data_IF_436340062446
#
_entry.id   IF_436340062446
#
_cell.length_a   1.000
_cell.length_b   1.000
_cell.length_c   1.000
_cell.angle_alpha   90.00
_cell.angle_beta   90.00
_cell.angle_gamma   90.00
#
_symmetry.space_group_name_H-M   'P 1'
#
loop_
_entity.id
_entity.type
_entity.pdbx_description
1 polymer ?
#
# COMPACT_ATOMS: atom_id res chain seq x y z
N UNK A 1 7.95 -53.43 -25.96
CA UNK A 1 6.92 -54.43 -25.04
C UNK A 1 7.72 -53.79 -23.46
N UNK A 2 6.60 -52.78 -22.44
CA UNK A 2 6.79 -52.31 -21.87
C UNK A 2 8.50 -51.71 -20.86
N UNK A 3 9.06 -50.83 -21.09
CA UNK A 3 10.31 -50.30 -20.30
C UNK A 3 9.04 -49.23 -18.89
N UNK A 4 9.42 -48.88 -18.35
CA UNK A 4 9.03 -48.16 -17.14
C UNK A 4 10.39 -46.99 -17.09
N UNK A 5 9.85 -46.16 -16.66
CA UNK A 5 10.80 -44.64 -16.19
C UNK A 5 10.45 -44.49 -15.06
N UNK A 6 11.12 -44.94 -13.85
CA UNK A 6 10.97 -44.62 -12.59
C UNK A 6 11.51 -43.28 -12.37
N UNK A 7 11.50 -42.09 -11.96
CA UNK A 7 11.74 -40.82 -11.87
C UNK A 7 12.04 -41.13 -10.10
N UNK A 8 13.50 -41.44 -9.67
CA UNK A 8 13.79 -41.51 -8.33
C UNK A 8 15.27 -41.64 -8.42
N UNK A 9 16.08 -40.41 -8.20
CA UNK A 9 17.08 -40.76 -7.56
C UNK A 9 17.97 -39.05 -7.42
N UNK A 10 17.62 -39.32 -5.58
CA UNK A 10 18.62 -38.32 -5.10
C UNK A 10 19.40 -38.86 -4.43
N UNK A 11 20.86 -38.24 -4.96
CA UNK A 11 21.79 -37.98 -3.69
C UNK A 11 23.19 -37.43 -4.48
N UNK A 12 23.42 -36.74 -3.80
CA UNK A 12 25.08 -36.53 -4.08
C UNK A 12 25.11 -37.01 -2.36
N UNK A 13 27.01 -37.54 -1.87
CA UNK A 13 28.03 -37.42 -2.54
C UNK A 13 29.19 -37.85 -2.59
N UNK A 14 29.81 -37.49 -2.13
CA UNK A 14 31.40 -37.49 -3.46
C UNK A 14 32.47 -38.91 -2.34
N UNK A 15 33.19 -39.31 -3.17
CA UNK A 15 34.55 -40.36 -2.56
C UNK A 15 34.09 -41.69 -1.54
N UNK A 16 34.00 -42.36 -3.05
CA UNK A 16 35.58 -43.93 -2.16
C UNK A 16 35.44 -44.55 -3.16
N UNK A 17 36.50 -44.61 -4.19
CA UNK A 17 37.16 -45.87 -5.35
C UNK A 17 38.49 -46.11 -4.42
N UNK A 18 38.39 -47.38 -3.26
CA UNK A 18 39.80 -48.59 -3.66
C UNK A 18 39.89 -49.85 -3.25
N UNK A 19 39.72 -50.36 -3.72
CA UNK A 19 40.18 -51.78 -4.08
C UNK A 19 39.41 -53.25 -3.66
N UNK A 20 40.02 -54.21 -4.65
CA UNK A 20 39.82 -55.49 -4.31
C UNK A 20 38.73 -56.06 -4.38
N UNK A 21 38.31 -56.44 -5.85
CA UNK A 21 38.41 -58.29 -6.53
C UNK A 21 37.32 -59.01 -5.52
N UNK A 22 36.39 -59.69 -5.70
CA UNK A 22 35.57 -60.91 -5.46
C UNK A 22 35.29 -61.37 -6.99
N UNK A 23 35.65 -62.91 -7.11
CA UNK A 23 35.73 -63.68 -8.22
C UNK A 23 34.34 -64.51 -7.07
N UNK A 24 33.20 -64.77 -8.26
CA UNK A 24 32.36 -66.16 -7.83
C UNK A 24 32.02 -66.15 -9.13
N UNK A 25 31.75 -67.48 -9.60
CA UNK A 25 31.89 -67.86 -10.78
C UNK A 25 29.94 -68.00 -11.96
N UNK A 26 30.31 -68.03 -13.14
CA UNK A 26 29.06 -68.52 -13.88
C UNK A 26 28.28 -67.72 -14.52
N UNK A 27 28.42 -66.35 -15.14
CA UNK A 27 28.62 -65.53 -16.28
C UNK A 27 28.58 -64.99 -16.89
N UNK A 28 29.06 -65.82 -18.23
CA UNK A 28 29.94 -65.05 -19.92
C UNK A 28 28.98 -63.80 -20.10
N UNK A 29 28.73 -62.68 -19.68
CA UNK A 29 28.52 -61.87 -20.66
C UNK A 29 28.97 -60.86 -21.78
N UNK A 30 29.01 -61.68 -22.80
CA UNK A 30 29.44 -60.45 -23.89
C UNK A 30 28.64 -59.52 -24.25
N UNK A 31 30.05 -58.17 -23.65
CA UNK A 31 29.25 -56.42 -24.63
C UNK A 31 29.30 -56.01 -25.63
N UNK A 32 28.38 -56.09 -26.53
CA UNK A 32 28.56 -54.92 -27.95
C UNK A 32 28.74 -53.76 -27.70
N UNK A 33 29.94 -53.57 -28.24
CA UNK A 33 30.46 -51.99 -28.05
C UNK A 33 29.25 -51.39 -27.98
N UNK A 34 29.49 -50.38 -26.86
CA UNK A 34 29.13 -48.44 -26.92
C UNK A 34 30.05 -48.48 -25.03
N UNK A 35 30.80 -48.08 -25.22
CA UNK A 35 31.06 -47.22 -24.04
C UNK A 35 30.24 -45.58 -23.47
N UNK A 36 29.78 -46.14 -22.06
CA UNK A 36 29.56 -44.98 -21.12
C UNK A 36 28.93 -45.31 -20.09
N UNK A 37 29.96 -45.36 -18.85
CA UNK A 37 28.98 -44.91 -17.40
C UNK A 37 28.37 -46.18 -16.42
N UNK A 38 29.14 -46.13 -15.46
CA UNK A 38 29.04 -46.30 -14.21
C UNK A 38 28.36 -47.38 -13.68
N UNK A 39 29.10 -48.88 -12.87
CA UNK A 39 28.96 -49.98 -11.96
C UNK A 39 28.58 -49.17 -10.60
N UNK A 40 27.35 -49.66 -10.15
CA UNK A 40 27.21 -49.44 -8.93
C UNK A 40 26.43 -50.71 -8.36
N UNK A 41 26.40 -51.53 -7.19
CA UNK A 41 26.06 -53.03 -6.60
C UNK A 41 24.90 -53.10 -6.28
N UNK A 42 24.51 -54.44 -6.74
CA UNK A 42 23.28 -54.98 -6.28
C UNK A 42 22.66 -54.81 -4.90
N UNK A 43 21.33 -53.83 -4.39
CA UNK A 43 20.62 -54.51 -3.72
C UNK A 43 19.15 -54.43 -4.18
N UNK A 44 18.80 -55.73 -4.64
CA UNK A 44 17.98 -55.99 -4.67
C UNK A 44 16.18 -55.63 -4.01
N UNK A 45 16.19 -54.56 -4.02
CA UNK A 45 14.47 -53.78 -3.55
C UNK A 45 14.01 -53.48 -5.02
N UNK A 46 12.77 -54.01 -5.07
CA UNK A 46 12.11 -53.35 -6.00
C UNK A 46 11.24 -52.22 -5.41
N UNK A 47 11.91 -50.77 -5.79
CA UNK A 47 11.27 -49.91 -5.36
C UNK A 47 9.49 -50.12 -5.59
N UNK A 48 8.97 -50.43 -4.59
CA UNK A 48 7.28 -50.27 -4.90
C UNK A 48 6.70 -48.88 -5.35
N UNK A 49 6.35 -48.31 -6.83
CA UNK A 49 5.96 -47.31 -7.30
C UNK A 49 4.75 -47.13 -5.75
N UNK A 50 4.97 -45.84 -5.22
CA UNK A 50 3.95 -45.53 -4.50
C UNK A 50 2.30 -45.32 -4.66
N UNK A 51 2.38 -45.23 -6.30
CA UNK A 51 1.06 -45.71 -6.60
C UNK A 51 0.27 -46.97 -6.73
N UNK A 52 1.26 -47.87 -6.21
CA UNK A 52 0.78 -49.71 -5.98
C UNK A 52 0.28 -49.75 -4.61
N UNK A 53 0.20 -48.25 -3.96
CA UNK A 53 -0.18 -48.25 -2.39
C UNK A 53 -1.23 -47.32 -2.53
N UNK A 54 -1.28 -46.40 -2.79
CA UNK A 54 -2.78 -45.34 -3.08
C UNK A 54 -4.08 -46.12 -4.13
N UNK A 55 -5.13 -46.21 -4.05
CA UNK A 55 -5.56 -45.37 -5.05
C UNK A 55 -4.88 -44.29 -6.13
N UNK A 56 -5.48 -44.49 -7.37
CA UNK A 56 -4.94 -43.23 -8.65
C UNK A 56 -6.26 -42.66 -9.44
N UNK A 57 -5.82 -41.17 -9.74
CA UNK A 57 -6.41 -41.05 -11.09
C UNK A 57 -5.77 -40.78 -12.33
N UNK A 58 -6.38 -40.81 -13.26
CA UNK A 58 -5.82 -41.33 -14.74
C UNK A 58 -6.21 -40.09 -15.62
N UNK A 59 -5.20 -39.31 -15.89
CA UNK A 59 -4.65 -38.22 -16.78
C UNK A 59 -4.41 -38.51 -18.12
N UNK A 60 -4.98 -38.56 -19.20
CA UNK A 60 -4.95 -38.47 -20.44
C UNK A 60 -3.69 -37.44 -20.95
N UNK A 61 -3.25 -37.77 -21.86
CA UNK A 61 -1.64 -36.89 -22.22
C UNK A 61 -2.20 -35.69 -22.90
N UNK A 62 -3.31 -35.07 -23.11
CA UNK A 62 -4.02 -34.21 -23.67
C UNK A 62 -3.88 -33.17 -22.23
N UNK A 63 -3.96 -33.67 -21.74
CA UNK A 63 -4.04 -33.32 -19.70
C UNK A 63 -3.39 -33.07 -18.86
N UNK A 64 -2.10 -33.30 -19.55
CA UNK A 64 -0.57 -33.44 -17.98
C UNK A 64 0.20 -33.13 -19.15
N UNK A 65 1.34 -31.84 -18.53
CA UNK A 65 2.49 -31.66 -19.38
C UNK A 65 3.49 -32.04 -18.39
N UNK A 66 4.95 -32.66 -18.89
CA UNK A 66 6.22 -33.00 -18.00
C UNK A 66 6.68 -31.78 -18.65
N UNK A 67 8.00 -30.76 -17.95
CA UNK A 67 8.48 -30.16 -17.82
C UNK A 67 9.81 -30.46 -17.11
N UNK A 68 11.37 -30.30 -17.50
CA UNK A 68 12.47 -30.47 -17.11
C UNK A 68 13.17 -29.29 -17.15
N UNK A 69 13.90 -28.47 -16.45
CA UNK A 69 14.37 -27.18 -16.59
C UNK A 69 15.44 -27.16 -15.80
N UNK A 70 16.32 -26.70 -16.38
CA UNK A 70 18.28 -26.68 -15.43
C UNK A 70 18.53 -25.32 -14.78
N UNK A 71 18.16 -25.21 -13.51
CA UNK A 71 18.81 -24.20 -13.30
C UNK A 71 19.75 -24.37 -11.94
N UNK A 72 20.84 -23.83 -12.12
CA UNK A 72 22.41 -23.62 -11.55
C UNK A 72 22.70 -25.04 -10.85
N UNK A 73 22.77 -25.95 -11.94
CA UNK A 73 23.76 -27.30 -11.67
C UNK A 73 22.73 -28.47 -11.09
N UNK A 74 20.93 -28.56 -10.51
CA UNK A 74 20.27 -29.45 -10.42
C UNK A 74 18.90 -29.20 -11.89
N UNK A 75 18.42 -30.47 -11.71
CA UNK A 75 17.35 -30.74 -12.87
C UNK A 75 16.06 -30.89 -12.01
N UNK A 76 15.27 -29.63 -12.18
CA UNK A 76 13.89 -29.55 -11.67
C UNK A 76 13.04 -29.93 -12.84
N UNK A 77 12.41 -31.18 -12.18
CA UNK A 77 11.12 -31.65 -12.56
C UNK A 77 10.27 -31.22 -12.51
N UNK A 78 9.09 -30.59 -13.26
CA UNK A 78 7.41 -30.54 -13.23
C UNK A 78 6.61 -30.84 -13.68
N UNK A 79 5.34 -31.31 -12.87
CA UNK A 79 4.50 -32.34 -13.71
C UNK A 79 3.05 -31.07 -13.85
N UNK A 80 2.54 -30.85 -14.83
CA UNK A 80 1.79 -29.84 -14.80
C UNK A 80 -0.03 -30.61 -15.17
N UNK A 81 -0.52 -30.62 -14.26
CA UNK A 81 -1.86 -31.84 -14.45
C UNK A 81 -3.13 -30.35 -14.98
N UNK A 82 -4.05 -30.76 -16.01
CA UNK A 82 -5.59 -29.95 -16.15
C UNK A 82 -6.27 -31.05 -15.27
N UNK A 83 -6.74 -30.68 -14.38
CA UNK A 83 -7.90 -31.14 -13.78
C UNK A 83 -9.65 -29.83 -13.62
N UNK A 84 -10.43 -30.58 -14.16
CA UNK A 84 -11.51 -29.83 -14.33
C UNK A 84 -11.86 -28.00 -14.71
N UNK A 85 -10.87 -28.11 -15.68
CA UNK A 85 -9.97 -26.66 -16.38
C UNK A 85 -9.29 -26.07 -15.47
N UNK A 86 -8.94 -26.36 -14.31
CA UNK A 86 -7.54 -25.90 -13.43
C UNK A 86 -6.38 -26.43 -13.64
N UNK A 87 -5.37 -25.98 -14.13
CA UNK A 87 -3.93 -26.27 -14.11
C UNK A 87 -3.26 -26.19 -12.98
N UNK A 88 -2.46 -27.48 -12.54
CA UNK A 88 -2.07 -27.55 -11.07
C UNK A 88 -0.33 -27.66 -11.82
N UNK A 89 -0.22 -27.48 -10.73
CA UNK A 89 1.78 -27.61 -11.21
C UNK A 89 2.65 -28.31 -10.08
N UNK A 90 2.86 -29.35 -9.79
CA UNK A 90 3.42 -30.02 -8.94
C UNK A 90 5.14 -30.59 -9.41
N UNK A 91 6.11 -30.17 -8.40
CA UNK A 91 7.43 -29.55 -8.51
C UNK A 91 8.34 -29.83 -7.44
N UNK A 92 7.72 -30.68 -6.23
CA UNK A 92 8.17 -31.25 -5.06
C UNK A 92 8.60 -32.44 -5.27
N UNK A 93 10.27 -33.06 -5.30
CA UNK A 93 10.18 -34.28 -5.37
C UNK A 93 9.73 -35.48 -4.84
N UNK A 94 9.59 -35.19 -3.71
CA UNK A 94 8.83 -36.39 -2.68
C UNK A 94 6.87 -35.93 -3.01
N UNK A 95 6.37 -35.42 -3.12
CA UNK A 95 4.81 -35.07 -4.10
C UNK A 95 5.59 -35.59 -5.69
N UNK A 96 6.12 -35.59 -6.10
CA UNK A 96 6.74 -36.10 -7.16
C UNK A 96 6.49 -37.98 -7.42
N UNK A 97 7.26 -38.29 -5.86
CA UNK A 97 7.15 -39.93 -6.05
C UNK A 97 5.86 -40.49 -5.75
N UNK A 98 4.32 -39.72 -5.76
CA UNK A 98 3.02 -40.66 -5.65
C UNK A 98 2.55 -40.61 -7.02
N UNK A 99 3.16 -40.08 -8.14
CA UNK A 99 3.13 -40.20 -9.50
C UNK A 99 3.78 -41.47 -10.21
N UNK A 100 3.05 -41.41 -11.40
CA UNK A 100 3.76 -42.91 -11.78
C UNK A 100 2.77 -42.87 -13.70
N UNK A 101 4.17 -42.95 -14.14
CA UNK A 101 3.86 -42.77 -15.93
C UNK A 101 3.70 -43.88 -16.85
N UNK A 102 2.40 -44.38 -16.90
CA UNK A 102 1.87 -45.55 -17.73
C UNK A 102 2.14 -45.93 -19.01
N UNK A 103 2.74 -45.57 -19.90
CA UNK A 103 2.58 -45.30 -21.02
C UNK A 103 2.21 -43.84 -21.79
N UNK A 104 0.80 -43.89 -22.30
CA UNK A 104 0.33 -42.16 -22.48
C UNK A 104 -0.27 -42.09 -21.06
N UNK A 105 -0.28 -42.64 -20.09
CA UNK A 105 -1.59 -42.36 -19.01
C UNK A 105 -0.59 -41.72 -17.55
N UNK A 106 -1.08 -40.68 -17.16
CA UNK A 106 -0.28 -40.21 -15.79
C UNK A 106 -1.17 -40.83 -14.83
N UNK A 107 -0.56 -41.56 -13.79
CA UNK A 107 -1.71 -41.76 -12.85
C UNK A 107 -1.21 -40.80 -11.44
N UNK A 108 -1.91 -40.25 -10.81
CA UNK A 108 -1.58 -39.45 -9.79
C UNK A 108 -2.47 -40.01 -8.26
N UNK A 109 -2.21 -39.89 -7.20
CA UNK A 109 -3.00 -40.25 -6.49
C UNK A 109 -3.57 -38.59 -5.37
N UNK A 110 -4.62 -38.99 -5.11
CA UNK A 110 -5.65 -38.33 -4.95
C UNK A 110 -5.22 -37.47 -3.73
N UNK A 111 -4.41 -37.60 -2.88
CA UNK A 111 -3.83 -37.24 -1.75
C UNK A 111 -3.12 -35.86 -2.03
N UNK A 112 -2.02 -36.30 -2.96
CA UNK A 112 -1.13 -35.30 -3.71
C UNK A 112 -1.99 -34.28 -4.38
N UNK A 113 -2.96 -34.57 -5.84
CA UNK A 113 -3.77 -33.77 -6.23
C UNK A 113 -4.75 -32.88 -5.60
N UNK A 114 -5.33 -33.44 -4.63
CA UNK A 114 -6.19 -32.51 -3.31
C UNK A 114 -5.26 -31.61 -2.24
N UNK A 115 -4.10 -31.68 -1.80
CA UNK A 115 -2.89 -30.98 -1.68
C UNK A 115 -2.90 -29.78 -2.56
N UNK A 116 -2.73 -30.16 -3.43
CA UNK A 116 -2.44 -28.76 -4.81
C UNK A 116 -3.56 -28.20 -5.37
N UNK A 117 -4.79 -28.59 -5.47
CA UNK A 117 -5.69 -28.21 -5.94
C UNK A 117 -6.39 -26.84 -4.67
N UNK A 118 -5.99 -27.32 -3.05
CA UNK A 118 -6.55 -26.66 -2.68
C UNK A 118 -5.29 -24.97 -2.04
N UNK A 119 -4.25 -25.35 -2.30
CA UNK A 119 -3.05 -24.46 -2.79
C UNK A 119 -3.47 -23.45 -3.10
N UNK A 120 -3.65 -23.90 -4.79
CA UNK A 120 -3.84 -22.98 -5.96
C UNK A 120 -5.39 -22.34 -5.65
N UNK A 121 -6.71 -23.30 -5.12
CA UNK A 121 -7.61 -22.64 -4.44
C UNK A 121 -7.14 -21.12 -3.80
N UNK A 122 -6.45 -21.59 -2.66
CA UNK A 122 -6.48 -20.76 -1.57
C UNK A 122 -5.07 -19.46 -2.32
N UNK A 123 -4.33 -19.67 -3.35
CA UNK A 123 -3.58 -19.11 -4.03
C UNK A 123 -4.47 -17.74 -4.71
N UNK A 124 -5.69 -18.29 -5.58
CA UNK A 124 -6.18 -17.78 -6.18
C UNK A 124 -7.48 -17.01 -5.72
N UNK A 125 -7.55 -17.53 -4.11
CA UNK A 125 -8.83 -16.35 -3.57
C UNK A 125 -7.64 -15.53 -2.78
N UNK A 126 -6.39 -15.40 -2.40
CA UNK A 126 -4.99 -14.44 -1.82
C UNK A 126 -5.23 -13.84 -3.04
N UNK A 127 -5.02 -14.03 -4.26
CA UNK A 127 -5.35 -12.74 -5.38
C UNK A 127 -6.26 -12.21 -5.89
N UNK A 128 -7.19 -12.56 -5.72
CA UNK A 128 -8.45 -11.95 -5.79
C UNK A 128 -8.83 -11.00 -4.81
N UNK A 129 -8.03 -11.28 -3.52
CA UNK A 129 -8.36 -10.09 -2.06
C UNK A 129 -7.96 -9.51 -2.41
N UNK A 130 -6.13 -9.50 -2.62
CA UNK A 130 -5.29 -8.82 -3.56
C UNK A 130 -5.70 -7.58 -4.28
N UNK A 131 -6.16 -8.18 -5.51
CA UNK A 131 -6.73 -6.82 -6.53
C UNK A 131 -7.81 -6.47 -6.43
N UNK A 132 -8.78 -7.00 -5.84
CA UNK A 132 -9.39 -5.89 -4.91
C UNK A 132 -9.43 -4.98 -3.87
N UNK A 133 -8.50 -5.02 -3.05
CA UNK A 133 -7.93 -4.29 -2.22
C UNK A 133 -7.33 -3.46 -3.18
N UNK A 134 -6.66 -3.76 -3.68
CA UNK A 134 -5.88 -2.76 -5.02
C UNK A 134 -6.72 -1.62 -5.22
N UNK A 135 -7.77 -2.10 -6.16
CA UNK A 135 -8.60 -1.46 -6.71
C UNK A 135 -9.65 -0.65 -6.15
N UNK A 136 -10.10 -1.28 -4.85
CA UNK A 136 -10.66 -0.24 -4.11
C UNK A 136 -9.94 0.75 -3.45
N UNK A 137 -8.07 0.65 -2.74
CA UNK A 137 -7.14 1.72 -2.59
C UNK A 137 -7.36 3.24 -3.91
N UNK A 138 -7.09 2.07 -4.97
CA UNK A 138 -7.06 3.04 -5.79
C UNK A 138 -8.27 4.27 -5.93
N UNK A 139 -9.05 3.73 -6.03
CA UNK A 139 -10.39 4.21 -6.25
C UNK A 139 -10.91 5.09 -5.04
N UNK A 140 -10.58 4.49 -3.85
CA UNK A 140 -10.45 5.86 -3.15
C UNK A 140 -9.70 7.09 -2.75
N UNK A 141 -8.37 6.53 -3.42
CA UNK A 141 -7.47 7.36 -3.61
C UNK A 141 -7.52 8.75 -4.54
N UNK A 142 -8.29 8.23 -5.91
CA UNK A 142 -8.54 8.88 -7.02
C UNK A 142 -9.46 10.36 -6.25
N UNK A 143 -10.91 9.35 -5.58
CA UNK A 143 -11.66 10.74 -5.36
C UNK A 143 -11.14 11.31 -4.20
N UNK A 144 -10.82 10.66 -3.55
CA UNK A 144 -9.48 12.16 -2.07
C UNK A 144 -9.03 13.00 -3.14
N UNK A 145 -8.06 12.73 -3.68
CA UNK A 145 -7.57 13.56 -5.36
C UNK A 145 -8.01 14.89 -6.19
N UNK A 146 -9.25 13.96 -6.59
CA UNK A 146 -10.45 15.00 -7.26
C UNK A 146 -10.87 15.88 -5.91
N UNK A 147 -11.35 15.59 -5.12
CA UNK A 147 -12.17 16.74 -3.87
C UNK A 147 -10.92 17.34 -3.39
N UNK A 148 -9.93 17.09 -2.87
CA UNK A 148 -8.32 18.22 -3.02
C UNK A 148 -7.98 18.87 -4.10
N UNK A 149 -8.10 18.73 -4.89
CA UNK A 149 -8.18 19.45 -5.90
C UNK A 149 -9.11 20.71 -6.38
N UNK A 150 -10.41 20.12 -6.07
CA UNK A 150 -11.49 20.83 -5.99
C UNK A 150 -12.03 22.11 -4.68
N UNK A 151 -11.27 21.34 -3.73
CA UNK A 151 -10.92 22.61 -2.91
C UNK A 151 -10.21 23.54 -2.80
N UNK A 152 -8.88 23.12 -3.38
CA UNK A 152 -7.93 24.14 -3.40
C UNK A 152 -8.14 25.40 -4.62
N UNK A 153 -9.12 24.52 -5.84
CA UNK A 153 -9.17 25.36 -7.16
C UNK A 153 -10.06 26.61 -5.91
N UNK A 154 -11.13 25.93 -5.03
CA UNK A 154 -12.25 27.16 -4.78
C UNK A 154 -11.22 27.84 -3.77
N UNK A 155 -10.39 27.80 -2.81
CA UNK A 155 -9.59 28.88 -2.21
C UNK A 155 -8.69 29.84 -3.06
N UNK A 156 -8.08 29.32 -4.39
CA UNK A 156 -7.75 30.03 -5.24
C UNK A 156 -8.87 31.00 -5.82
N UNK A 157 -10.24 30.52 -6.14
CA UNK A 157 -10.96 31.34 -6.81
C UNK A 157 -11.58 32.40 -5.81
N UNK A 158 -11.69 32.56 -4.76
CA UNK A 158 -12.51 32.87 -3.43
C UNK A 158 -11.86 33.44 -2.79
N UNK A 159 -11.66 34.49 -2.70
CA UNK A 159 -10.18 35.49 -1.86
C UNK A 159 -10.54 35.80 -0.26
N UNK A 160 -12.05 35.48 -0.42
CA UNK A 160 -12.49 35.77 0.98
C UNK A 160 -12.30 33.95 1.75
N UNK A 161 -12.43 33.08 1.39
CA UNK A 161 -11.67 31.99 1.92
C UNK A 161 -10.24 31.99 2.16
N UNK A 162 -8.92 32.52 1.86
CA UNK A 162 -7.80 32.83 2.16
C UNK A 162 -7.63 33.59 3.42
N UNK A 163 -8.38 33.16 4.90
CA UNK A 163 -8.35 33.77 6.47
C UNK A 163 -7.11 32.78 6.56
N UNK A 164 -6.08 32.83 7.35
CA UNK A 164 -5.37 32.30 8.40
C UNK A 164 -5.48 30.71 8.44
N UNK A 165 -6.55 30.59 8.59
CA UNK A 165 -7.29 29.35 8.71
C UNK A 165 -7.66 28.73 7.14
N UNK A 166 -8.08 29.40 6.42
CA UNK A 166 -8.26 29.07 5.44
C UNK A 166 -6.78 28.67 4.66
N UNK A 167 -5.82 29.46 4.64
CA UNK A 167 -4.55 29.27 4.37
C UNK A 167 -4.05 27.79 5.07
N UNK A 168 -3.75 27.61 6.29
CA UNK A 168 -3.42 26.20 6.85
C UNK A 168 -4.03 25.37 6.19
N UNK A 169 -5.43 25.07 5.99
CA UNK A 169 -6.02 23.89 5.34
C UNK A 169 -5.77 23.75 3.89
N UNK A 170 -4.90 25.15 3.05
CA UNK A 170 -4.59 24.59 1.87
C UNK A 170 -3.60 24.21 2.13
N UNK A 171 -3.03 24.24 2.93
CA UNK A 171 -1.15 23.49 3.31
C UNK A 171 -1.75 22.21 3.27
N UNK A 172 -2.84 22.02 4.46
CA UNK A 172 -2.99 20.53 4.76
C UNK A 172 -3.65 19.44 3.52
N UNK A 173 -4.13 20.48 2.52
CA UNK A 173 -4.76 20.13 1.22
C UNK A 173 -3.87 19.42 0.48
N UNK A 174 -2.68 21.02 -0.11
CA UNK A 174 -1.51 20.64 -0.53
C UNK A 174 -0.71 19.29 -0.32
N UNK A 175 -0.29 19.17 1.15
CA UNK A 175 0.38 18.11 1.55
C UNK A 175 0.07 16.77 1.58
N UNK A 176 -1.08 16.62 1.36
CA UNK A 176 -2.27 15.27 1.26
C UNK A 176 -1.97 14.98 -0.07
N UNK A 177 -2.62 15.82 -1.06
CA UNK A 177 -2.40 15.39 -2.12
C UNK A 177 -1.11 15.46 -3.08
N UNK A 178 -0.05 15.73 -2.65
CA UNK A 178 1.01 15.38 -2.90
C UNK A 178 1.73 14.26 -2.48
N UNK A 179 1.09 13.57 -1.31
CA UNK A 179 1.80 12.68 -0.38
C UNK A 179 0.77 11.26 -1.45
N UNK A 180 -0.05 11.65 -1.58
CA UNK A 180 -1.09 10.46 -2.32
C UNK A 180 -0.80 10.29 -3.80
N UNK A 181 -0.47 11.44 -4.35
CA UNK A 181 0.20 11.56 -6.05
C UNK A 181 1.65 10.74 -5.71
N UNK A 182 1.98 11.02 -4.90
CA UNK A 182 3.58 10.02 -4.98
C UNK A 182 3.60 8.82 -4.75
N UNK A 183 2.64 8.53 -3.36
CA UNK A 183 2.45 7.20 -2.65
C UNK A 183 1.86 5.71 -4.42
N UNK A 184 0.99 6.95 -4.96
CA UNK A 184 0.47 6.28 -6.29
C UNK A 184 1.58 5.98 -7.22
N UNK A 185 2.48 7.08 -7.45
CA UNK A 185 3.59 6.54 -8.48
C UNK A 185 4.48 5.46 -7.46
N UNK A 186 4.75 5.46 -6.56
CA UNK A 186 5.60 4.48 -5.87
C UNK A 186 5.06 3.45 -6.02
N UNK A 187 3.72 2.97 -5.99
CA UNK A 187 3.00 1.73 -6.01
C UNK A 187 3.27 1.06 -7.49
N UNK A 188 3.45 2.07 -8.59
CA UNK A 188 3.51 1.73 -10.22
C UNK A 188 5.13 1.60 -10.58
N UNK A 189 6.41 1.73 -9.60
CA UNK A 189 7.28 1.28 -9.81
C UNK A 189 7.77 0.07 -8.99
N UNK A 190 7.95 -0.60 -9.74
CA UNK A 190 8.20 -2.28 -9.13
C UNK A 190 9.48 -2.96 -9.31
N UNK A 191 10.65 -2.04 -9.83
CA UNK A 191 12.36 -2.17 -10.45
C UNK A 191 12.69 -1.54 -9.39
N UNK A 192 14.11 -1.91 -8.56
CA UNK A 192 14.72 -0.93 -7.81
C UNK A 192 15.60 -0.03 -9.03
N UNK A 193 15.55 0.97 -8.75
CA UNK A 193 16.33 2.33 -9.67
C UNK A 193 16.70 3.61 -8.85
N UNK A 194 17.01 4.22 -8.97
CA UNK A 194 17.49 5.67 -8.80
C UNK A 194 15.99 6.41 -8.69
N UNK A 195 15.23 5.76 -9.74
CA UNK A 195 13.96 6.90 -9.48
C UNK A 195 13.11 6.04 -8.42
N UNK A 196 13.13 4.97 -8.27
CA UNK A 196 12.67 4.06 -7.20
C UNK A 196 12.83 4.62 -5.60
N UNK A 197 14.01 5.14 -5.37
CA UNK A 197 15.20 5.51 -4.31
C UNK A 197 14.69 7.03 -4.34
N UNK A 198 14.30 7.67 -5.45
CA UNK A 198 13.78 9.05 -5.32
C UNK A 198 12.47 9.53 -4.86
N UNK A 199 11.57 8.31 -5.06
CA UNK A 199 10.24 8.42 -5.08
C UNK A 199 9.92 7.90 -4.15
N UNK A 200 10.93 6.94 -3.44
CA UNK A 200 10.47 6.49 -1.39
C UNK A 200 10.73 7.21 -0.44
N UNK A 201 12.13 8.35 -1.40
CA UNK A 201 12.50 9.21 -0.23
C UNK A 201 11.57 10.25 -0.32
N UNK A 202 10.91 10.97 -1.32
CA UNK A 202 10.30 11.64 -1.66
C UNK A 202 8.59 11.32 -0.95
N UNK A 203 8.32 10.60 -1.39
CA UNK A 203 7.00 9.88 -0.38
C UNK A 203 7.05 10.03 0.96
N UNK A 204 8.10 9.33 1.61
CA UNK A 204 8.16 9.45 3.04
C UNK A 204 8.54 11.10 3.84
N UNK A 205 9.11 11.98 3.09
CA UNK A 205 9.43 13.27 3.38
C UNK A 205 7.92 13.81 3.15
N UNK A 206 7.42 13.41 1.99
CA UNK A 206 5.46 14.19 1.86
C UNK A 206 4.03 13.59 2.89
N UNK A 207 4.59 12.16 3.78
CA UNK A 207 3.75 12.06 4.27
C UNK A 207 4.02 12.53 6.24
N UNK A 208 5.61 12.79 6.08
CA UNK A 208 5.93 13.43 7.38
C UNK A 208 5.67 15.04 7.30
N UNK A 209 5.73 15.50 6.24
CA UNK A 209 5.31 17.14 6.20
C UNK A 209 3.74 17.23 6.01
N UNK A 210 2.71 16.13 5.77
CA UNK A 210 1.33 16.18 5.96
C UNK A 210 1.45 16.12 7.54
N UNK A 211 1.98 15.39 7.79
CA UNK A 211 1.81 15.43 9.33
C UNK A 211 2.12 16.75 10.16
N UNK A 212 3.46 17.03 10.02
CA UNK A 212 3.53 18.35 10.57
C UNK A 212 2.69 18.97 10.48
N UNK A 213 2.01 19.49 9.00
CA UNK A 213 0.79 20.35 8.95
C UNK A 213 -0.59 20.30 9.63
N UNK A 214 -0.50 18.58 9.77
CA UNK A 214 -1.94 18.64 11.07
C UNK A 214 -1.61 18.63 11.92
N UNK A 215 -0.51 18.86 12.98
CA UNK A 215 0.08 19.46 13.98
C UNK A 215 0.01 20.55 13.92
N UNK A 216 0.53 21.43 13.51
CA UNK A 216 0.70 22.85 13.46
C UNK A 216 -0.95 23.72 13.13
N UNK A 217 -1.89 22.41 12.69
CA UNK A 217 -3.59 22.93 12.34
C UNK A 217 -3.85 22.98 13.58
N UNK A 218 -3.83 21.73 14.50
CA UNK A 218 -4.32 21.82 16.09
C UNK A 218 -3.43 22.81 17.34
N UNK A 219 -2.36 22.67 16.71
CA UNK A 219 -1.74 23.67 17.77
C UNK A 219 -2.56 24.90 17.11
N UNK A 220 -2.55 25.89 16.23
CA UNK A 220 -2.73 26.73 15.55
C UNK A 220 -4.77 27.01 16.68
N UNK A 221 -4.96 25.81 16.07
CA UNK A 221 -6.28 25.89 16.19
C UNK A 221 -6.55 25.98 18.32
N UNK A 222 -5.70 25.59 18.71
CA UNK A 222 -5.68 25.32 20.21
C UNK A 222 -5.25 26.46 21.15
N UNK A 223 -4.41 27.42 20.09
CA UNK A 223 -3.68 28.85 20.80
C UNK A 223 -4.70 29.41 20.34
N UNK A 224 -5.84 29.88 19.38
CA UNK A 224 -6.82 30.77 19.13
C UNK A 224 -7.59 30.70 20.41
N UNK A 225 -8.07 29.21 20.16
CA UNK A 225 -9.90 28.89 21.09
C UNK A 225 -9.20 29.12 22.85
N UNK A 226 -7.81 28.76 23.21
CA UNK A 226 -7.72 28.69 24.41
C UNK A 226 -6.76 29.87 24.92
N UNK A 227 -5.52 29.77 24.33
CA UNK A 227 -4.43 30.95 24.99
C UNK A 227 -4.74 32.05 24.52
N UNK A 228 -6.00 32.05 24.03
CA UNK A 228 -6.97 33.45 24.20
C UNK A 228 -5.73 34.90 22.91
N UNK A 229 -4.99 34.00 22.02
CA UNK A 229 -4.21 34.96 21.21
C UNK A 229 -5.25 35.36 20.86
N UNK A 230 -5.43 37.29 20.55
CA UNK A 230 -6.36 37.48 19.51
C UNK A 230 -6.00 37.08 18.03
N UNK A 231 -7.35 36.72 17.64
CA UNK A 231 -7.58 36.68 16.06
C UNK A 231 -7.07 37.56 15.16
N UNK A 232 -5.78 38.14 15.73
CA UNK A 232 -5.57 39.83 15.60
C UNK A 232 -5.78 39.71 13.71
N UNK A 233 -6.49 41.06 13.22
CA UNK A 233 -6.69 41.11 11.92
C UNK A 233 -5.41 41.50 11.16
N UNK A 234 -4.28 40.68 11.09
CA UNK A 234 -3.07 41.18 10.66
C UNK A 234 -3.27 41.44 9.13
N UNK A 235 -2.61 42.29 9.37
CA UNK A 235 -2.06 43.44 7.93
C UNK A 235 -1.05 42.36 7.23
N UNK A 236 -1.59 42.34 5.31
CA UNK A 236 -1.27 41.32 4.68
C UNK A 236 0.39 41.35 4.39
N UNK A 237 1.13 42.14 5.36
CA UNK A 237 3.12 42.00 5.63
C UNK A 237 2.94 40.94 6.94
N UNK A 238 1.84 41.21 7.64
CA UNK A 238 2.45 39.61 9.17
C UNK A 238 2.00 38.74 8.64
N UNK A 239 0.60 38.96 8.32
CA UNK A 239 0.41 37.28 7.24
C UNK A 239 1.66 36.31 6.45
N UNK A 240 2.04 37.20 4.99
CA UNK A 240 2.70 36.95 5.06
C UNK A 240 4.20 36.10 5.90
N UNK A 241 4.39 37.12 7.05
CA UNK A 241 5.78 36.21 7.84
C UNK A 241 5.33 35.28 8.65
N UNK A 242 3.82 35.30 8.84
CA UNK A 242 3.30 33.86 9.92
C UNK A 242 3.41 32.81 8.65
N UNK A 243 2.87 33.40 7.90
CA UNK A 243 2.32 31.93 6.15
C UNK A 243 4.23 31.56 6.57
N UNK A 244 5.27 32.45 6.26
CA UNK A 244 7.00 31.72 5.89
C UNK A 244 7.29 30.88 7.24
N UNK A 245 6.51 31.71 8.40
CA UNK A 245 7.18 31.22 9.56
C UNK A 245 6.48 30.14 10.15
N UNK A 246 5.34 29.65 9.56
CA UNK A 246 4.90 28.59 9.50
C UNK A 246 5.54 27.04 8.52
N UNK A 247 4.96 27.63 7.37
CA UNK A 247 6.32 26.74 6.14
C UNK A 247 7.17 26.24 6.68
N UNK A 248 8.48 27.23 7.30
CA UNK A 248 10.01 26.65 7.37
C UNK A 248 9.36 25.77 8.77
N UNK A 249 8.33 25.88 9.90
CA UNK A 249 8.55 24.98 10.96
C UNK A 249 8.38 24.19 10.44
N UNK A 250 6.92 23.62 9.86
CA UNK A 250 6.93 22.23 8.88
C UNK A 250 7.62 21.64 8.21
N UNK A 251 8.62 22.13 7.86
CA UNK A 251 9.69 21.27 6.65
C UNK A 251 10.82 20.87 7.83
N UNK A 252 11.22 21.49 8.87
CA UNK A 252 12.48 21.62 9.78
C UNK A 252 12.21 19.59 10.56
N UNK A 253 10.98 19.07 11.17
CA UNK A 253 10.94 18.05 11.38
C UNK A 253 10.88 16.92 10.53
N UNK A 254 10.03 17.15 8.93
CA UNK A 254 10.38 16.08 8.09
C UNK A 254 11.27 15.55 7.61
N UNK A 255 12.65 17.30 7.07
CA UNK A 255 13.59 17.03 7.06
C UNK A 255 15.09 16.53 7.95
N UNK A 256 14.74 16.88 9.26
CA UNK A 256 15.42 15.92 10.26
C UNK A 256 15.04 14.46 10.12
N UNK A 257 14.04 13.91 10.18
CA UNK A 257 13.54 12.43 10.24
C UNK A 257 14.50 12.01 8.79
N UNK A 258 14.11 12.45 7.90
CA UNK A 258 14.77 11.96 6.64
C UNK A 258 16.29 11.85 6.80
N UNK A 259 16.93 13.10 6.88
CA UNK A 259 18.14 13.18 7.49
C UNK A 259 18.75 12.09 8.25
N UNK A 260 18.04 11.72 9.68
CA UNK A 260 18.44 10.92 10.16
C UNK A 260 18.49 9.60 9.82
N UNK A 261 17.54 9.24 8.84
CA UNK A 261 17.18 7.53 8.54
C UNK A 261 18.29 7.30 7.27
N UNK A 262 18.53 8.49 6.76
CA UNK A 262 20.03 8.44 5.66
C UNK A 262 21.03 8.48 6.24
N UNK A 263 21.51 9.17 7.95
CA UNK A 263 22.84 8.83 8.01
C UNK A 263 22.88 7.33 9.13
N UNK A 264 21.78 7.16 9.68
CA UNK A 264 21.61 5.93 10.23
C UNK A 264 21.70 4.61 9.32
N UNK A 265 21.09 4.86 8.44
CA UNK A 265 21.34 4.00 7.50
C UNK A 265 22.67 3.79 6.14
N UNK A 266 23.71 4.68 5.79
CA UNK A 266 24.78 4.86 5.90
C UNK A 266 25.86 4.26 7.07
N UNK A 267 25.87 4.70 7.58
CA UNK A 267 26.68 4.01 9.16
C UNK A 267 26.05 2.31 9.30
N UNK A 268 24.90 2.19 9.63
CA UNK A 268 24.83 0.23 9.77
C UNK A 268 25.02 -0.57 8.46
N UNK A 269 24.76 -0.06 7.32
CA UNK A 269 24.32 -0.70 6.43
C UNK A 269 25.26 -0.52 4.73
N UNK A 270 25.37 0.78 5.02
CA UNK A 270 26.56 1.73 3.49
C UNK A 270 25.65 1.75 2.90
N UNK A 271 24.25 2.45 2.95
CA UNK A 271 23.06 2.18 1.83
C UNK A 271 22.04 3.46 1.82
N UNK A 272 21.71 4.59 1.63
CA UNK A 272 21.18 5.46 1.59
C UNK A 272 19.51 5.15 2.83
N UNK A 273 19.01 3.59 2.96
CA UNK A 273 17.99 3.08 3.31
C UNK A 273 16.39 3.31 2.44
N UNK A 274 16.20 3.64 1.45
CA UNK A 274 15.15 3.65 0.21
C UNK A 274 15.85 2.59 -0.78
N UNK A 275 14.92 2.17 -1.18
CA UNK A 275 14.62 1.82 -2.92
C UNK A 275 15.43 0.43 -3.06
N UNK A 276 15.86 -0.12 -2.20
CA UNK A 276 16.84 -1.51 -2.25
C UNK A 276 15.37 -3.12 -2.44
N UNK A 277 14.61 -2.99 -1.62
CA UNK A 277 13.77 -3.94 -2.16
C UNK A 277 12.79 -3.61 -2.83
N UNK A 278 11.75 -2.53 -2.11
CA UNK A 278 10.48 -1.37 -2.83
C UNK A 278 10.57 -0.22 -2.60
N UNK A 279 10.30 0.35 -3.35
CA UNK A 279 10.07 1.98 -3.82
C UNK A 279 9.87 2.66 -2.64
N UNK A 280 10.34 2.37 -1.06
CA UNK A 280 9.79 2.85 0.40
C UNK A 280 11.56 2.74 1.37
N UNK A 281 10.89 2.78 2.64
CA UNK A 281 12.30 2.51 3.47
C UNK A 281 12.69 1.05 3.44
N UNK A 282 13.66 1.11 3.45
CA UNK A 282 14.51 -0.60 3.35
C UNK A 282 14.29 -1.31 4.96
N UNK A 283 13.76 -1.10 5.54
CA UNK A 283 13.65 -1.95 6.89
C UNK A 283 12.73 -1.83 7.61
N UNK A 284 11.83 -2.39 8.56
CA UNK A 284 10.56 -2.41 9.29
C UNK A 284 11.09 -1.90 10.37
N UNK A 285 12.53 -1.65 10.82
CA UNK A 285 12.59 -1.02 11.90
C UNK A 285 12.49 0.53 11.78
N UNK A 286 13.05 0.95 10.28
CA UNK A 286 13.02 2.21 9.92
C UNK A 286 11.42 2.59 9.66
N UNK A 287 10.88 1.70 9.51
CA UNK A 287 8.89 2.05 9.17
C UNK A 287 8.56 2.13 10.75
N UNK A 288 9.21 1.66 11.34
CA UNK A 288 8.40 1.85 12.79
C UNK A 288 8.92 3.07 13.19
N UNK A 289 10.21 3.45 13.28
CA UNK A 289 10.97 4.61 13.85
C UNK A 289 10.97 6.18 13.42
N UNK A 290 10.91 5.81 12.08
CA UNK A 290 10.81 7.19 11.26
C UNK A 290 9.54 7.43 10.85
N UNK A 291 8.60 6.63 10.69
CA UNK A 291 7.30 6.67 10.41
C UNK A 291 6.31 6.82 11.11
N UNK A 292 6.22 5.55 11.60
CA UNK A 292 4.90 5.39 12.69
C UNK A 292 5.35 5.65 14.17
N UNK A 293 6.37 6.08 14.51
CA UNK A 293 6.83 6.87 15.75
C UNK A 293 6.06 8.03 15.51
N UNK A 294 6.31 9.02 14.84
CA UNK A 294 5.76 10.39 14.54
C UNK A 294 4.71 10.66 14.54
N UNK A 295 3.75 9.24 13.47
CA UNK A 295 2.14 9.45 13.22
C UNK A 295 1.38 9.18 14.69
N UNK A 296 2.19 8.31 15.43
CA UNK A 296 1.65 8.53 16.80
C UNK A 296 1.71 9.40 17.93
N UNK A 297 2.92 10.34 17.64
CA UNK A 297 3.41 11.59 18.21
C UNK A 297 1.83 12.56 18.00
N UNK A 298 1.68 13.08 16.46
CA UNK A 298 1.69 13.94 15.88
C UNK A 298 -0.03 13.27 16.27
N UNK A 299 -0.53 12.29 16.47
CA UNK A 299 -2.26 12.04 16.53
C UNK A 299 -2.48 12.30 18.41
N UNK A 300 -1.55 12.00 18.71
CA UNK A 300 -1.70 11.87 20.30
C UNK A 300 -2.02 13.76 20.72
N UNK A 301 -0.67 14.36 20.14
CA UNK A 301 -0.74 15.64 20.46
C UNK A 301 -2.43 16.37 19.51
N UNK A 302 -2.90 16.08 18.37
CA UNK A 302 -3.94 16.49 18.00
C UNK A 302 -4.98 16.04 18.75
N UNK A 303 -4.96 15.26 19.09
CA UNK A 303 -6.34 14.31 20.01
C UNK A 303 -6.73 15.33 21.80
N UNK A 304 -5.14 15.25 22.31
CA UNK A 304 -4.58 16.22 23.27
C UNK A 304 -5.41 17.71 22.77
N UNK A 305 -4.98 18.46 21.82
CA UNK A 305 -5.97 19.66 21.08
C UNK A 305 -6.44 19.84 21.05
N UNK A 306 -7.60 18.84 20.41
CA UNK A 306 -8.81 18.73 20.28
C UNK A 306 -9.32 18.74 21.58
N UNK A 307 -9.01 18.29 22.70
CA UNK A 307 -9.91 17.69 23.55
C UNK A 307 -9.72 19.04 24.33
N UNK A 308 -8.62 19.57 24.63
CA UNK A 308 -8.36 20.85 25.53
C UNK A 308 -9.39 22.63 24.81
N UNK A 309 -9.38 22.59 23.56
CA UNK A 309 -10.09 23.29 22.92
C UNK A 309 -11.64 22.86 22.90
N UNK A 310 -12.23 21.59 22.76
CA UNK A 310 -13.40 21.39 22.71
C UNK A 310 -14.01 22.01 24.15
N UNK A 311 -12.85 21.51 25.19
CA UNK A 311 -13.20 21.84 27.16
C UNK A 311 -13.24 23.73 26.75
N UNK A 312 -12.62 24.05 26.90
CA UNK A 312 -12.35 25.49 26.44
C UNK A 312 -13.64 26.00 25.83
N UNK A 313 -14.32 25.81 24.71
CA UNK A 313 -15.32 25.82 23.98
C UNK A 313 -16.62 26.17 24.74
N UNK A 314 -16.62 24.63 25.67
CA UNK A 314 -17.75 24.34 26.27
C UNK A 314 -17.87 25.26 27.75
N UNK A 315 -16.17 25.63 28.19
CA UNK A 315 -16.49 26.60 29.38
C UNK A 315 -17.09 28.13 28.70
N UNK A 316 -17.05 29.21 27.58
CA UNK A 316 -16.45 30.01 27.12
C UNK A 316 -18.31 29.65 26.14
N UNK A 317 -18.80 29.05 25.84
CA UNK A 317 -20.20 28.84 25.29
C UNK A 317 -21.58 28.86 26.27
N UNK A 318 -21.47 28.56 27.47
CA UNK A 318 -21.81 28.52 29.39
C UNK A 318 -22.14 30.17 29.54
N UNK A 319 -20.72 31.01 28.73
CA UNK A 319 -20.83 32.50 29.33
C UNK A 319 -20.91 33.85 28.52
N UNK A 320 -21.30 33.32 27.11
CA UNK A 320 -21.53 34.16 26.04
C UNK A 320 -22.94 34.16 25.18
N UNK A 321 -24.12 34.69 25.27
CA UNK A 321 -25.16 34.54 24.68
C UNK A 321 -24.36 36.53 24.06
N UNK A 322 -24.48 36.33 22.51
CA UNK A 322 -23.99 37.52 21.54
C UNK A 322 -23.17 37.69 20.63
N UNK A 323 -22.95 37.86 19.19
CA UNK A 323 -22.50 38.88 18.07
C UNK A 323 -21.90 37.90 17.04
N UNK A 324 -22.33 38.73 16.05
CA UNK A 324 -22.28 38.06 14.65
C UNK A 324 -20.74 38.37 14.00
N UNK A 325 -19.80 39.08 14.52
CA UNK A 325 -18.25 38.64 14.77
C UNK A 325 -17.78 37.41 15.25
N UNK A 326 -18.66 37.26 16.37
CA UNK A 326 -17.82 35.90 17.20
C UNK A 326 -18.40 34.77 16.42
N UNK A 327 -19.55 35.08 15.71
CA UNK A 327 -20.02 34.20 14.62
C UNK A 327 -19.08 33.32 13.84
N UNK A 328 -18.63 34.15 12.82
CA UNK A 328 -17.71 33.74 12.03
C UNK A 328 -16.48 33.24 12.75
N UNK A 329 -15.74 32.93 13.47
CA UNK A 329 -14.51 32.66 14.48
C UNK A 329 -15.20 31.49 14.87
N UNK A 330 -16.59 31.33 15.50
CA UNK A 330 -17.38 30.08 15.99
C UNK A 330 -17.76 28.92 14.73
N UNK A 331 -17.97 29.69 13.89
CA UNK A 331 -17.97 28.87 12.26
C UNK A 331 -16.64 27.57 12.29
N UNK A 332 -15.33 29.08 12.08
CA UNK A 332 -13.93 28.54 11.66
C UNK A 332 -13.61 27.31 12.32
N UNK A 333 -13.78 28.05 13.81
CA UNK A 333 -13.60 27.18 14.93
C UNK A 333 -14.46 25.23 14.96
N UNK A 334 -15.97 25.41 14.56
CA UNK A 334 -16.50 23.94 14.35
C UNK A 334 -15.50 23.34 13.35
N UNK A 335 -15.16 24.17 12.51
CA UNK A 335 -14.54 23.50 11.22
C UNK A 335 -13.75 23.06 11.24
N UNK A 336 -12.56 23.77 12.03
CA UNK A 336 -10.99 23.21 12.77
C UNK A 336 -11.78 21.59 13.62
N UNK A 337 -12.47 21.32 14.33
CA UNK A 337 -12.84 20.61 15.30
C UNK A 337 -12.74 19.40 14.47
N UNK A 338 -13.76 19.41 13.52
CA UNK A 338 -14.12 18.54 12.47
C UNK A 338 -13.13 17.62 11.62
N UNK A 339 -12.17 19.11 11.05
CA UNK A 339 -10.67 18.34 10.17
C UNK A 339 -9.93 17.67 11.19
N UNK A 340 -9.53 18.33 12.52
CA UNK A 340 -8.47 17.83 13.36
C UNK A 340 -9.12 16.45 14.14
N UNK A 341 -10.53 16.08 14.55
CA UNK A 341 -11.35 15.21 14.82
C UNK A 341 -11.26 14.30 13.41
N UNK A 342 -11.71 14.00 12.36
CA UNK A 342 -11.39 13.51 11.25
C UNK A 342 -10.14 12.35 10.92
N UNK A 343 -9.06 13.66 11.08
CA UNK A 343 -7.98 13.07 10.87
C UNK A 343 -7.34 12.54 12.29
N UNK A 344 -7.63 13.40 13.32
CA UNK A 344 -6.87 12.12 14.69
C UNK A 344 -7.55 10.93 14.65
N UNK A 345 -8.85 10.47 14.33
CA UNK A 345 -9.98 9.20 14.42
C UNK A 345 -9.40 8.39 13.26
N UNK A 346 -9.18 8.73 12.02
CA UNK A 346 -8.55 8.12 10.97
C UNK A 346 -7.22 7.34 11.66
N UNK A 347 -6.75 8.25 12.28
CA UNK A 347 -5.27 7.32 12.26
C UNK A 347 -5.14 7.07 13.95
N UNK A 348 -5.78 7.05 14.24
CA UNK A 348 -6.27 6.21 16.10
C UNK A 348 -6.74 4.77 15.45
N UNK A 349 -7.60 4.73 14.18
CA UNK A 349 -7.93 3.52 13.78
C UNK A 349 -6.89 2.54 13.10
N UNK A 350 -6.09 2.93 12.51
CA UNK A 350 -5.08 2.80 11.74
C UNK A 350 -3.80 2.20 12.70
N UNK A 351 -3.93 3.22 13.84
CA UNK A 351 -2.88 2.84 15.28
C UNK A 351 -3.48 1.27 15.64
N UNK A 352 -4.75 1.24 16.30
CA UNK A 352 -5.44 0.14 16.98
C UNK A 352 -5.44 -1.05 15.58
N UNK A 353 -5.85 -0.52 14.45
CA UNK A 353 -5.49 -2.05 13.25
C UNK A 353 -4.06 -2.61 13.68
N UNK A 354 -3.33 -1.91 13.60
CA UNK A 354 -1.65 -2.25 13.60
C UNK A 354 -1.32 -2.89 15.20
N UNK A 355 -2.30 -2.40 16.13
CA UNK A 355 -1.71 -3.01 17.50
C UNK A 355 -2.40 -4.64 17.58
N UNK A 356 -3.83 -4.55 17.19
CA UNK A 356 -4.65 -5.85 17.30
C UNK A 356 -4.15 -6.78 16.20
N UNK A 357 -3.17 -6.03 15.16
CA UNK A 357 -3.52 -7.20 14.16
C UNK A 357 -4.54 -7.87 12.99
N UNK A 358 -5.71 -6.87 13.05
CA UNK A 358 -6.97 -7.22 13.11
C UNK A 358 -6.99 -6.50 11.19
N UNK A 359 -7.00 -7.17 10.34
CA UNK A 359 -7.08 -7.62 8.96
C UNK A 359 -8.81 -6.33 8.31
N UNK A 360 -9.44 -6.64 9.08
CA UNK A 360 -11.02 -5.73 8.98
C UNK A 360 -10.59 -4.58 9.44
N UNK A 361 -10.00 -4.34 10.42
CA UNK A 361 -9.42 -2.68 10.95
C UNK A 361 -8.77 -2.16 10.47
N UNK A 362 -7.78 -3.02 9.25
CA UNK A 362 -6.55 -2.47 8.51
C UNK A 362 -7.41 -2.01 7.47
N UNK A 363 -8.38 -3.02 6.90
CA UNK A 363 -9.36 -2.32 5.73
C UNK A 363 -10.14 -0.79 5.55
N UNK A 364 -10.78 -0.93 7.03
CA UNK A 364 -11.42 0.14 7.39
C UNK A 364 -10.33 1.16 7.37
N UNK A 365 -9.42 0.82 8.20
CA UNK A 365 -8.33 2.19 8.27
C UNK A 365 -7.76 2.85 7.05
N UNK A 366 -7.87 1.50 5.74
CA UNK A 366 -7.35 2.05 4.44
C UNK A 366 -8.71 2.83 3.61
N UNK A 367 -9.58 2.24 4.12
CA UNK A 367 -10.76 3.26 3.25
C UNK A 367 -11.06 4.92 3.87
N UNK A 368 -10.87 5.06 5.46
CA UNK A 368 -10.90 6.48 5.83
C UNK A 368 -9.94 6.99 5.48
N UNK A 369 -8.30 6.59 5.95
CA UNK A 369 -7.04 7.48 5.13
C UNK A 369 -7.04 7.53 3.69
N UNK A 370 -7.76 6.45 2.87
CA UNK A 370 -7.73 6.66 1.79
C UNK A 370 -8.51 8.03 0.99
N UNK A 371 -9.84 8.07 1.84
CA UNK A 371 -11.13 8.90 1.59
C UNK A 371 -10.45 10.47 2.56
N UNK A 372 -9.82 10.42 2.80
CA UNK A 372 -9.38 11.73 3.85
C UNK A 372 -9.76 12.98 3.38
N UNK A 373 -9.61 13.22 1.76
CA UNK A 373 -9.43 14.22 0.74
C UNK A 373 -10.77 14.52 0.86
N UNK A 374 -12.00 13.34 0.57
CA UNK A 374 -13.23 13.39 0.74
C UNK A 374 -14.01 14.11 2.08
N UNK A 375 -13.54 13.51 2.72
CA UNK A 375 -13.41 14.24 4.62
C UNK A 375 -13.39 15.57 4.55
N UNK A 376 -12.23 16.36 3.72
CA UNK A 376 -11.77 17.57 3.87
C UNK A 376 -12.87 17.88 3.02
N UNK A 377 -13.12 18.03 1.68
CA UNK A 377 -13.82 18.66 0.91
C UNK A 377 -15.40 18.72 1.29
N UNK A 378 -16.15 17.58 2.02
CA UNK A 378 -16.97 17.40 2.60
C UNK A 378 -17.49 18.90 3.86
N UNK A 379 -16.09 18.72 4.43
CA UNK A 379 -16.34 19.41 6.01
C UNK A 379 -16.10 21.39 5.22
N UNK A 380 -15.95 21.21 4.29
CA UNK A 380 -15.23 22.93 3.89
C UNK A 380 -16.34 23.40 2.68
N UNK A 381 -16.81 22.22 1.43
CA UNK A 381 -17.94 22.83 0.45
C UNK A 381 -19.12 22.77 0.49
N UNK A 382 -19.64 21.55 1.30
CA UNK A 382 -20.73 21.66 1.92
C UNK A 382 -21.30 22.08 2.84
N UNK A 383 -20.32 23.27 3.36
CA UNK A 383 -20.61 24.31 4.53
C UNK A 383 -21.35 25.00 3.30
N UNK A 384 -22.92 25.63 4.36
CA UNK A 384 -23.57 26.57 3.47
C UNK A 384 -23.47 28.13 3.40
N UNK A 385 -22.00 28.24 3.87
CA UNK A 385 -21.20 29.37 3.28
C UNK A 385 -20.57 29.44 2.01
N UNK A 386 -19.76 28.22 1.78
CA UNK A 386 -19.36 28.15 0.32
C UNK A 386 -19.82 28.10 -0.08
N UNK A 387 -21.35 27.27 -0.27
CA UNK A 387 -22.37 27.16 -0.72
C UNK A 387 -23.13 28.23 -1.87
N UNK A 388 -23.04 29.46 -0.75
CA UNK A 388 -23.65 30.69 -1.56
C UNK A 388 -22.63 31.37 -1.78
N UNK A 389 -21.69 32.10 -1.53
CA UNK A 389 -20.30 32.27 -2.23
C UNK A 389 -20.33 31.81 -3.27
N UNK A 390 -20.50 30.08 -4.01
CA UNK A 390 -19.99 29.69 -5.39
C UNK A 390 -21.25 30.00 -6.11
N UNK A 391 -22.63 29.95 -5.66
CA UNK A 391 -24.34 30.38 -5.86
C UNK A 391 -24.26 31.79 -6.33
N UNK A 392 -23.40 32.67 -5.43
CA UNK A 392 -23.61 34.00 -5.71
C UNK A 392 -22.52 34.36 -7.05
N UNK A 393 -21.61 33.56 -6.96
CA UNK A 393 -20.63 33.95 -7.95
C UNK A 393 -20.75 33.73 -9.59
N UNK A 394 -21.52 32.30 -9.46
CA UNK A 394 -22.04 31.61 -10.78
C UNK A 394 -23.73 32.66 -11.08
N UNK A 395 -24.37 33.05 -10.11
CA UNK A 395 -25.51 33.87 -10.82
C UNK A 395 -25.05 35.62 -10.91
N UNK A 396 -23.81 36.02 -10.66
CA UNK A 396 -23.18 37.33 -11.11
C UNK A 396 -22.53 36.88 -12.12
N UNK A 397 -21.80 35.88 -12.49
CA UNK A 397 -21.42 35.69 -13.96
C UNK A 397 -22.71 35.41 -14.87
N UNK A 398 -23.58 34.42 -14.38
CA UNK A 398 -24.66 34.67 -15.46
C UNK A 398 -25.58 35.77 -16.01
N UNK A 399 -25.53 36.74 -15.20
CA UNK A 399 -25.89 37.69 -14.90
C UNK A 399 -25.52 38.77 -16.07
N UNK A 400 -23.89 38.80 -15.79
CA UNK A 400 -22.89 39.56 -16.82
C UNK A 400 -23.04 38.55 -17.98
N UNK A 401 -22.97 37.14 -18.31
CA UNK A 401 -23.21 36.87 -19.72
C UNK A 401 -24.21 37.03 -20.25
N UNK A 402 -25.94 37.60 -20.06
CA UNK A 402 -26.68 37.57 -20.07
C UNK A 402 -26.61 39.17 -21.01
N UNK A 403 -26.36 39.89 -19.67
CA UNK A 403 -26.09 41.32 -20.22
C UNK A 403 -25.16 41.71 -21.50
N UNK A 404 -24.46 40.85 -22.06
CA UNK A 404 -23.46 40.59 -23.37
C UNK A 404 -23.99 39.76 -24.04
N UNK A 405 -25.31 39.46 -24.06
CA UNK A 405 -26.11 39.02 -25.43
C UNK A 405 -26.31 40.21 -26.17
N UNK A 406 -26.22 40.19 -27.61
CA UNK A 406 -26.78 41.39 -28.33
C UNK A 406 -28.23 41.37 -28.30
N UNK A 407 -29.10 42.68 -27.78
CA UNK A 407 -30.24 42.88 -27.93
C UNK A 407 -30.32 43.08 -29.37
N UNK A 408 -30.56 42.06 -30.50
CA UNK A 408 -31.33 42.03 -31.92
C UNK A 408 -32.14 42.54 -31.53
N UNK A 409 -33.12 43.79 -32.57
CA UNK A 409 -33.83 44.85 -32.92
C UNK A 409 -35.20 44.33 -32.74
N UNK A 410 -36.48 44.25 -31.82
CA UNK A 410 -37.72 44.39 -32.46
C UNK A 410 -38.26 45.98 -32.29
N UNK A 411 -38.22 46.44 -33.43
CA UNK A 411 -38.47 48.25 -33.96
C UNK A 411 -39.69 47.03 -34.55
N UNK A 412 -41.05 47.81 -33.99
CA UNK A 412 -41.59 48.37 -34.86
C UNK A 412 -42.31 47.70 -35.63
N UNK A 413 -43.53 47.38 -35.54
CA UNK A 413 -45.58 47.31 -36.28
C UNK A 413 -46.39 47.38 -35.66
#
# INVERSE_FOLDING_TARGET
>A
MFDYYNIINEDLPRDCCSDKSLILPNVKIVFGDYEHIFKASVAHYIPLSWTLKCSYIIFQQSNFTIEWNRTDMLWNVSVTVNFGGAKVIISNMSDLSHMEVAGNELHVCPEVLEKYIQKSQRLNEKKTIFIAMSVVTYACLCASELCLLLTLVTYLGFPELRTVPGINNMFLCVSLLLAQLVLVLASNISVPSTLCTSVGLITHFLWLWHFSWSFLSSLHMFQVFTAKIPAQSLKGREKKVIVVKLTTLSLIGPAAVVFAVIIASYITSNTIGYGRWSCYLDSSYLIGFSMFAPICLVSACNLTFLGLTVASIHKVNQLLNVASCELDQYKNCLLYVKLSSVTGIYWLVTIVAEAVDSDVLWFISLLLNGLQGVAIFISYMCNKRVYGLIFTKTSKTLTSFNSSLPQTLTTSE
#
